data_IF_437204103170
#
_entry.id   IF_437204103170
#
_cell.length_a   1.000
_cell.length_b   1.000
_cell.length_c   1.000
_cell.angle_alpha   90.00
_cell.angle_beta   90.00
_cell.angle_gamma   90.00
#
_symmetry.space_group_name_H-M   'P 1'
#
loop_
_entity.id
_entity.type
_entity.pdbx_description
1 polymer ?
#
# COMPACT_ATOMS: atom_id res chain seq x y z
N UNK A 1 -13.68 14.54 6.64
CA UNK A 1 -13.44 13.75 5.85
C UNK A 1 -13.07 12.59 6.20
N UNK A 2 -13.17 11.40 5.75
CA UNK A 2 -12.31 10.06 6.14
C UNK A 2 -11.48 9.96 4.81
N UNK A 3 -9.78 9.55 5.23
CA UNK A 3 -9.05 9.08 4.14
C UNK A 3 -8.97 7.85 4.18
N UNK A 4 -8.37 7.75 2.80
CA UNK A 4 -8.82 6.96 1.25
C UNK A 4 -7.51 6.49 1.46
N UNK A 5 -7.82 4.58 1.96
CA UNK A 5 -6.48 3.47 1.93
C UNK A 5 -6.67 2.84 0.86
N UNK A 6 -6.11 2.50 0.13
CA UNK A 6 -6.17 1.51 -1.11
C UNK A 6 -4.93 0.43 -0.52
N UNK A 7 -5.71 -0.75 -0.40
CA UNK A 7 -4.39 -2.01 0.34
C UNK A 7 -4.61 -3.09 -0.87
N UNK A 8 -3.23 -3.40 -1.72
CA UNK A 8 -3.17 -4.35 -2.60
C UNK A 8 -2.69 -5.49 -2.40
N UNK A 9 -3.45 -6.58 -2.10
CA UNK A 9 -3.12 -7.76 -1.52
C UNK A 9 -3.82 -9.00 -1.80
N UNK A 10 -2.97 -9.81 -2.32
CA UNK A 10 -3.99 -11.43 -2.91
C UNK A 10 -4.38 -12.16 -1.81
N UNK A 11 -3.98 -11.85 -0.69
CA UNK A 11 -4.69 -12.85 0.10
C UNK A 11 -5.34 -12.13 1.15
N UNK A 12 -7.00 -12.88 1.43
CA UNK A 12 -8.16 -12.55 1.90
C UNK A 12 -8.14 -12.10 3.15
N UNK A 13 -6.96 -13.12 3.63
CA UNK A 13 -6.78 -13.16 5.24
C UNK A 13 -6.10 -11.56 5.71
N UNK A 14 -5.04 -11.74 4.92
CA UNK A 14 -4.53 -10.02 5.27
C UNK A 14 -5.26 -9.03 4.61
N UNK A 15 -6.22 -9.13 4.11
CA UNK A 15 -7.51 -8.29 4.12
C UNK A 15 -8.39 -7.68 5.04
N UNK A 16 -8.58 -8.90 5.83
CA UNK A 16 -9.69 -9.01 7.08
C UNK A 16 -8.50 -8.62 8.38
N UNK A 17 -6.94 -9.13 8.42
CA UNK A 17 -6.17 -8.12 9.22
C UNK A 17 -6.40 -7.11 9.25
N UNK A 18 -6.09 -6.72 8.29
CA UNK A 18 -6.27 -4.96 7.79
C UNK A 18 -7.82 -4.63 8.27
N UNK A 19 -8.89 -5.10 8.38
CA UNK A 19 -9.74 -4.64 8.79
C UNK A 19 -9.74 -4.50 10.12
N UNK A 20 -9.65 -5.32 10.96
CA UNK A 20 -9.76 -5.56 12.31
C UNK A 20 -8.58 -4.31 12.96
N UNK A 21 -7.20 -4.21 12.62
CA UNK A 21 -6.40 -3.22 12.36
C UNK A 21 -7.22 -1.62 12.62
N UNK A 22 -8.13 -1.32 11.75
CA UNK A 22 -8.83 -0.27 11.33
C UNK A 22 -9.89 0.07 12.29
N UNK A 23 -10.26 -1.31 12.78
CA UNK A 23 -11.80 -0.59 13.47
C UNK A 23 -11.57 0.56 14.24
N UNK A 24 -12.44 1.30 14.15
CA UNK A 24 -12.55 2.41 14.88
C UNK A 24 -12.15 3.65 14.48
N UNK A 25 -11.27 3.65 13.16
CA UNK A 25 -10.54 4.66 12.24
C UNK A 25 -11.65 4.90 11.25
N UNK A 26 -11.56 6.54 11.07
CA UNK A 26 -12.10 6.74 9.73
C UNK A 26 -11.59 6.82 8.53
N UNK A 27 -11.61 5.34 8.53
CA UNK A 27 -10.74 5.31 6.88
C UNK A 27 -11.65 4.86 6.23
N UNK A 28 -11.41 5.37 4.94
CA UNK A 28 -12.60 4.56 3.54
C UNK A 28 -11.49 3.71 2.69
N UNK A 29 -11.49 2.21 2.91
CA UNK A 29 -10.86 0.99 2.32
C UNK A 29 -11.22 0.96 0.97
N UNK A 30 -10.36 0.70 0.33
CA UNK A 30 -10.11 0.26 -1.56
C UNK A 30 -9.27 -1.15 -1.12
N UNK A 31 -10.59 -1.97 -1.44
CA UNK A 31 -9.74 -3.23 -1.51
C UNK A 31 -9.40 -3.65 -3.13
N UNK A 32 -8.01 -4.00 -3.29
CA UNK A 32 -8.11 -4.83 -4.54
C UNK A 32 -6.80 -6.03 -4.44
N UNK A 33 -7.41 -6.74 -5.10
CA UNK A 33 -6.81 -8.33 -5.23
C UNK A 33 -5.54 -8.75 -5.76
N UNK A 34 -5.50 -8.14 -7.00
CA UNK A 34 -3.72 -8.25 -7.43
C UNK A 34 -4.07 -6.53 -8.19
N UNK A 35 -2.75 -7.12 -8.94
CA UNK A 35 -2.24 -5.39 -9.78
C UNK A 35 -3.47 -4.74 -10.54
N UNK A 36 -3.57 -5.63 -11.52
CA UNK A 36 -4.98 -5.52 -12.68
C UNK A 36 -6.30 -4.63 -11.66
N UNK A 37 -6.83 -5.36 -10.88
CA UNK A 37 -7.73 -4.63 -10.01
C UNK A 37 -7.73 -3.40 -9.28
N UNK A 38 -6.40 -3.07 -9.43
CA UNK A 38 -5.72 -2.50 -8.50
C UNK A 38 -5.58 -0.52 -9.45
N UNK A 39 -5.11 -1.13 -10.57
CA UNK A 39 -4.92 -0.09 -11.80
C UNK A 39 -6.00 0.57 -11.92
N UNK A 40 -7.36 -0.70 -12.22
CA UNK A 40 -8.83 -0.20 -12.39
C UNK A 40 -9.62 0.74 -11.46
N UNK A 41 -8.69 0.34 -10.06
CA UNK A 41 -9.44 1.49 -8.85
C UNK A 41 -8.64 2.69 -8.80
N UNK A 42 -7.68 2.75 -9.35
CA UNK A 42 -7.18 3.89 -9.43
C UNK A 42 -7.80 5.00 -10.57
N UNK A 43 -8.59 4.69 -11.33
CA UNK A 43 -8.74 5.57 -12.12
C UNK A 43 -10.61 5.73 -11.85
N UNK A 44 -11.13 5.28 -10.63
CA UNK A 44 -12.33 5.35 -10.49
C UNK A 44 -12.13 6.54 -9.13
N UNK A 45 -11.45 6.10 -8.37
CA UNK A 45 -10.89 6.65 -6.68
C UNK A 45 -9.72 6.97 -6.59
N UNK A 46 -9.33 7.84 -6.34
CA UNK A 46 -7.42 8.22 -6.29
C UNK A 46 -7.25 8.18 -4.38
N UNK A 47 -6.52 6.83 -4.40
CA UNK A 47 -6.27 6.66 -2.88
C UNK A 47 -5.66 8.15 -1.64
N UNK A 48 -5.61 8.30 -0.61
CA UNK A 48 -4.47 9.00 -0.22
C UNK A 48 -3.30 8.52 0.30
N UNK A 49 -3.18 6.96 0.12
CA UNK A 49 -2.09 6.24 0.60
C UNK A 49 -2.17 4.59 -0.33
N UNK A 50 -1.49 4.03 -0.49
CA UNK A 50 -1.50 2.85 -0.99
C UNK A 50 -0.94 2.20 0.07
N UNK A 51 -1.28 0.49 0.46
CA UNK A 51 -0.19 -0.18 1.38
C UNK A 51 -0.54 -1.64 -0.25
N UNK A 52 0.64 -1.95 -0.11
CA UNK A 52 1.11 -2.60 -1.18
C UNK A 52 2.07 -3.99 -0.53
N UNK A 53 1.74 -5.20 -1.19
CA UNK A 53 2.39 -6.18 -1.21
C UNK A 53 3.07 -6.01 -2.19
N UNK A 54 4.47 -6.41 -1.79
CA UNK A 54 5.36 -7.42 -3.62
C UNK A 54 5.30 -8.73 -4.15
N UNK A 55 4.45 -9.46 -2.91
CA UNK A 55 3.98 -10.37 -3.75
C UNK A 55 2.62 -10.90 -3.99
N UNK A 56 2.58 -10.70 -5.34
CA UNK A 56 1.02 -10.14 -6.25
C UNK A 56 1.19 -11.35 -7.47
N UNK A 57 0.04 -11.58 -7.59
CA UNK A 57 -0.09 -12.96 -8.56
C UNK A 57 -0.31 -11.83 -9.94
N UNK A 58 -0.06 -12.53 -11.03
CA UNK A 58 -0.10 -11.64 -12.39
C UNK A 58 1.05 -10.17 -13.25
N UNK A 59 0.53 -9.45 -11.91
CA UNK A 59 1.18 -8.22 -11.69
C UNK A 59 2.05 -8.13 -10.97
N UNK A 60 2.98 -7.92 -10.65
CA UNK A 60 3.87 -8.12 -9.33
C UNK A 60 4.30 -6.17 -8.68
N UNK A 61 4.34 -6.21 -7.43
CA UNK A 61 4.28 -5.85 -6.47
C UNK A 61 5.26 -4.34 -6.87
N UNK A 62 6.38 -4.90 -7.62
CA UNK A 62 7.50 -3.87 -8.08
C UNK A 62 7.18 -3.25 -9.50
N UNK A 63 6.04 -4.19 -10.32
CA UNK A 63 6.00 -3.56 -11.77
C UNK A 63 4.58 -2.93 -11.12
N UNK A 64 3.61 -3.03 -10.29
CA UNK A 64 2.59 -2.04 -9.59
C UNK A 64 3.20 -0.96 -9.60
N UNK A 65 4.56 -0.67 -8.47
CA UNK A 65 4.89 0.60 -7.74
C UNK A 65 5.33 1.21 -9.04
N UNK A 66 6.25 1.16 -9.89
CA UNK A 66 6.71 1.09 -11.51
C UNK A 66 5.40 1.85 -12.56
N UNK A 67 4.47 1.44 -12.31
CA UNK A 67 3.46 1.67 -13.24
C UNK A 67 2.92 3.06 -12.66
N UNK A 68 2.80 3.34 -11.02
CA UNK A 68 2.08 4.27 -10.37
C UNK A 68 3.30 5.40 -10.36
N UNK A 69 4.27 5.07 -10.33
CA UNK A 69 5.34 6.57 -10.57
C UNK A 69 5.82 6.95 -11.77
N UNK A 70 5.14 5.92 -12.88
CA UNK A 70 4.98 6.43 -13.79
C UNK A 70 4.19 7.16 -14.36
N UNK A 71 2.82 7.22 -13.75
CA UNK A 71 2.08 8.05 -14.06
C UNK A 71 1.91 9.37 -13.39
N UNK A 72 1.89 10.45 -14.14
CA UNK A 72 1.84 11.75 -13.15
C UNK A 72 0.76 11.92 -12.32
N UNK A 73 -0.42 11.44 -12.71
CA UNK A 73 -1.93 12.16 -11.90
C UNK A 73 -1.40 10.61 -10.39
N UNK A 74 -0.72 9.43 -10.48
CA UNK A 74 -0.51 8.72 -9.41
C UNK A 74 0.71 9.03 -8.76
N UNK A 75 1.97 9.66 -9.16
CA UNK A 75 3.36 9.61 -8.75
C UNK A 75 3.41 9.87 -7.47
N UNK A 76 2.98 10.91 -7.06
CA UNK A 76 2.72 11.45 -5.26
C UNK A 76 1.68 10.72 -4.65
N UNK A 77 1.44 9.82 -4.70
CA UNK A 77 0.14 9.05 -4.08
C UNK A 77 1.47 8.13 -2.68
N UNK A 78 1.45 8.05 -1.66
CA UNK A 78 2.56 7.85 -0.83
C UNK A 78 1.94 6.02 -0.99
N UNK A 79 3.17 5.61 -0.40
CA UNK A 79 3.21 3.55 -0.85
C UNK A 79 3.95 3.63 0.25
N UNK A 80 2.99 2.70 0.92
CA UNK A 80 3.55 1.83 2.52
C UNK A 80 3.22 0.04 1.71
N UNK A 81 4.63 -0.14 1.75
CA UNK A 81 4.59 -1.50 1.36
C UNK A 81 4.68 -2.59 2.39
N UNK A 82 4.19 -3.70 2.66
CA UNK A 82 4.29 -4.69 3.73
C UNK A 82 4.00 -6.14 2.68
N UNK A 83 5.05 -6.58 2.88
CA UNK A 83 5.48 -7.92 2.16
C UNK A 83 6.15 -8.85 3.14
N UNK A 84 5.89 -10.31 2.88
CA UNK A 84 6.79 -11.04 3.22
C UNK A 84 8.22 -10.98 3.21
N UNK A 85 9.05 -10.55 1.40
CA UNK A 85 9.85 -10.31 1.50
C UNK A 85 10.65 -9.34 2.37
N UNK A 86 12.22 -9.48 2.23
CA UNK A 86 13.44 -8.63 3.01
C UNK A 86 13.47 -7.38 2.25
N UNK A 87 13.15 -6.27 2.93
CA UNK A 87 13.18 -4.36 2.26
C UNK A 87 14.52 -4.60 1.74
N UNK A 88 16.12 -6.04 1.80
CA UNK A 88 17.13 -5.70 0.92
C UNK A 88 16.57 -6.16 -0.59
N UNK A 89 15.13 -6.34 -0.78
CA UNK A 89 15.32 -7.15 -2.25
C UNK A 89 14.97 -6.18 -3.40
N UNK A 90 14.37 -4.78 -2.33
CA UNK A 90 13.78 -3.77 -2.69
C UNK A 90 14.54 -2.27 -2.34
N UNK A 91 15.35 -2.32 -2.13
CA UNK A 91 15.94 -1.12 -1.38
C UNK A 91 16.36 -0.56 -2.98
N UNK A 92 16.24 -0.41 -4.52
CA UNK A 92 16.14 0.43 -4.69
C UNK A 92 15.02 0.90 -5.60
N UNK A 93 14.13 0.77 -5.00
CA UNK A 93 12.88 1.28 -5.24
C UNK A 93 12.56 2.79 -4.28
N UNK A 94 13.12 2.97 -3.08
CA UNK A 94 13.79 4.27 -2.39
C UNK A 94 14.54 4.95 -2.77
N UNK A 95 15.74 4.65 -4.11
CA UNK A 95 16.24 5.66 -5.00
C UNK A 95 15.24 6.44 -6.45
N UNK A 96 13.86 5.50 -6.04
CA UNK A 96 12.89 6.28 -7.30
C UNK A 96 11.95 7.11 -5.93
N UNK A 97 11.86 6.46 -5.00
CA UNK A 97 10.79 7.45 -4.09
C UNK A 97 10.82 6.98 -2.28
N UNK A 98 11.96 8.29 -2.26
CA UNK A 98 13.13 8.17 -0.94
C UNK A 98 12.03 8.45 0.14
N UNK A 99 10.62 8.68 0.19
CA UNK A 99 9.83 8.65 0.94
C UNK A 99 8.99 7.11 1.18
N UNK A 100 9.10 6.44 0.50
CA UNK A 100 8.74 5.02 0.98
C UNK A 100 9.11 4.33 2.64
N UNK A 101 8.04 3.68 2.58
CA UNK A 101 8.30 2.92 3.86
C UNK A 101 7.82 1.26 3.63
N UNK A 102 8.97 0.02 4.09
CA UNK A 102 8.80 -0.80 4.03
C UNK A 102 8.72 -1.32 5.30
N UNK A 103 7.96 -2.37 5.24
CA UNK A 103 7.49 -3.01 6.97
C UNK A 103 7.20 -4.42 6.45
N UNK A 104 8.45 -5.50 6.69
CA UNK A 104 8.42 -7.11 6.88
C UNK A 104 7.20 -7.29 7.04
N UNK A 105 6.47 -8.15 6.84
CA UNK A 105 5.42 -9.00 7.52
C UNK A 105 5.44 -9.17 8.68
N UNK A 106 6.75 -10.18 8.94
CA UNK A 106 6.89 -10.79 9.77
C UNK A 106 6.96 -9.34 11.29
N UNK A 107 7.52 -8.64 10.99
CA UNK A 107 7.12 -7.56 12.11
C UNK A 107 6.11 -6.49 11.93
N UNK A 108 4.66 -6.91 11.51
CA UNK A 108 3.29 -6.11 11.00
C UNK A 108 3.04 -6.23 12.95
N UNK A 109 2.86 -4.77 13.27
CA UNK A 109 1.63 -4.50 14.04
C UNK A 109 1.03 -3.70 13.97
N UNK A 110 -0.44 -3.74 14.94
CA UNK A 110 -1.33 -2.61 14.49
C UNK A 110 -0.57 -1.36 14.90
N UNK A 111 0.34 -1.01 15.66
CA UNK A 111 0.61 0.34 16.52
C UNK A 111 1.56 0.83 15.74
N UNK A 112 2.77 0.01 14.52
CA UNK A 112 3.17 0.09 13.93
C UNK A 112 2.65 0.52 12.45
N UNK A 113 1.90 -0.58 12.23
CA UNK A 113 0.73 0.33 10.68
C UNK A 113 -0.06 1.48 11.01
N UNK A 114 -0.42 1.88 12.53
CA UNK A 114 -0.64 3.18 12.65
C UNK A 114 -0.22 4.20 12.65
N UNK A 115 1.00 4.06 13.51
CA UNK A 115 1.94 4.81 13.31
C UNK A 115 2.61 5.73 11.91
N UNK A 116 3.06 4.79 11.12
CA UNK A 116 3.12 5.11 9.85
C UNK A 116 2.11 5.61 8.91
N UNK A 117 1.13 5.12 8.84
CA UNK A 117 -0.50 5.91 8.46
C UNK A 117 -0.34 7.47 8.89
N UNK A 118 -0.47 7.63 9.99
CA UNK A 118 -0.79 9.04 10.59
C UNK A 118 0.25 9.66 10.25
N UNK A 119 1.94 9.07 9.85
CA UNK A 119 3.02 9.81 9.51
C UNK A 119 2.50 10.45 8.21
N UNK A 120 1.95 9.76 7.10
CA UNK A 120 1.44 9.47 6.03
C UNK A 120 0.54 10.55 5.98
N UNK A 121 -0.51 10.78 6.07
CA UNK A 121 -1.67 11.18 6.08
C UNK A 121 -1.67 12.36 6.70
N UNK A 122 -1.11 13.02 7.94
CA UNK A 122 -0.63 14.20 8.67
C UNK A 122 -0.94 15.11 7.52
N UNK A 123 0.34 14.65 6.70
CA UNK A 123 0.79 15.49 5.84
C UNK A 123 0.15 16.26 4.90
#
# INVERSE_FOLDING_TARGET
MSKKIMIVEDEKAFHDLYSVMFEGKDYDIISAYDGDEAMAKLEEDKPDVIILDMLLDMVTGDTFFLYLKGMPEFADIPVLIISALSEKQYKNLKKIDPNLVYIEKSYLTKERLLEELDKILIS
#
